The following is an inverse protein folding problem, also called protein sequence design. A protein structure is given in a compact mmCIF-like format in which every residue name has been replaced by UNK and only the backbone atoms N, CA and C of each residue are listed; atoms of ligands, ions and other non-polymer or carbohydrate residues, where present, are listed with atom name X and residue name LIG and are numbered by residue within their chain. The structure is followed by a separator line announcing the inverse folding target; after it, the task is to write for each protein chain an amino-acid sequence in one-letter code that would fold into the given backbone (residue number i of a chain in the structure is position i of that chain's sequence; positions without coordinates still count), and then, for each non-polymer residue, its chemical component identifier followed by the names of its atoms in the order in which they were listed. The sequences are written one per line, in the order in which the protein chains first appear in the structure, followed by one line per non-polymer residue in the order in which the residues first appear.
data_IF_304238105503
#
_entry.id   IF_304238105503
#
_cell.length_a   1.000
_cell.length_b   1.000
_cell.length_c   1.000
_cell.angle_alpha   90.00
_cell.angle_beta   90.00
_cell.angle_gamma   90.00
#
_symmetry.space_group_name_H-M   'P 1'
#
loop_
_entity.id
_entity.type
_entity.pdbx_description
1 polymer ?
#
# COMPACT_ATOMS: atom_id res chain seq x y z
N UNK A 1 -31.71 20.39 36.50
CA UNK A 1 -32.43 19.61 35.52
C UNK A 1 -31.12 19.83 33.84
N UNK A 2 -30.98 20.55 33.64
CA UNK A 2 -29.95 21.48 32.46
C UNK A 2 -28.50 20.58 31.84
N UNK A 3 -28.07 20.16 32.61
CA UNK A 3 -26.65 19.67 32.44
C UNK A 3 -26.32 18.13 32.42
N UNK A 4 -27.62 17.75 32.31
CA UNK A 4 -27.91 16.05 31.66
C UNK A 4 -28.02 16.09 30.05
N UNK A 5 -28.77 16.94 29.54
CA UNK A 5 -28.97 17.07 27.90
C UNK A 5 -27.57 17.33 27.42
N UNK A 6 -26.61 18.57 28.06
CA UNK A 6 -25.96 18.72 27.36
C UNK A 6 -24.73 17.56 27.28
N UNK A 7 -24.22 16.74 28.57
CA UNK A 7 -23.60 15.62 28.33
C UNK A 7 -24.25 14.98 27.62
N UNK A 8 -25.58 14.45 27.61
CA UNK A 8 -25.84 13.12 26.22
C UNK A 8 -25.50 13.80 24.88
N UNK A 9 -25.52 15.17 24.69
CA UNK A 9 -24.97 15.71 23.54
C UNK A 9 -23.67 15.67 22.99
N UNK A 10 -22.96 16.07 24.17
CA UNK A 10 -21.64 15.51 24.12
C UNK A 10 -21.27 13.79 23.75
N UNK A 11 -21.51 12.93 24.39
CA UNK A 11 -21.27 11.73 24.13
C UNK A 11 -21.62 11.23 22.88
N UNK A 12 -23.05 12.20 22.35
CA UNK A 12 -23.23 11.77 21.06
C UNK A 12 -22.51 12.05 20.04
N UNK A 13 -22.32 13.13 19.90
CA UNK A 13 -20.86 14.06 18.86
C UNK A 13 -19.79 13.54 18.64
N UNK A 14 -19.26 12.55 20.17
CA UNK A 14 -18.06 11.57 20.04
C UNK A 14 -18.45 10.49 19.56
N UNK A 15 -19.25 9.77 19.60
CA UNK A 15 -20.01 8.82 19.43
C UNK A 15 -19.81 8.54 17.60
N UNK A 16 -20.22 9.60 16.86
CA UNK A 16 -20.27 9.79 15.79
C UNK A 16 -19.12 10.21 14.93
N UNK A 17 -17.76 10.55 15.80
CA UNK A 17 -16.67 10.71 14.85
C UNK A 17 -15.85 9.71 15.10
N UNK A 18 -16.50 8.81 15.51
CA UNK A 18 -15.54 7.74 15.30
C UNK A 18 -15.75 6.35 14.24
N UNK A 19 -16.88 6.80 13.44
CA UNK A 19 -17.77 6.13 12.25
C UNK A 19 -16.55 6.58 11.01
N UNK A 20 -15.60 7.23 11.40
CA UNK A 20 -14.60 7.40 10.09
C UNK A 20 -13.86 6.77 9.23
N UNK A 21 -14.79 5.53 9.13
CA UNK A 21 -13.96 4.55 7.93
C UNK A 21 -13.80 4.64 6.53
N UNK A 22 -12.99 5.24 6.44
CA UNK A 22 -12.67 5.55 4.79
C UNK A 22 -12.28 4.76 4.11
N UNK A 23 -12.51 4.01 3.11
CA UNK A 23 -11.93 2.68 2.36
C UNK A 23 -11.59 3.23 1.08
N UNK A 24 -11.39 4.60 1.11
CA UNK A 24 -10.82 5.56 -0.44
C UNK A 24 -9.54 5.88 -0.38
N UNK A 25 -8.80 4.85 0.14
CA UNK A 25 -7.55 5.38 -0.01
C UNK A 25 -7.05 4.82 -1.31
N UNK A 26 -6.18 6.01 -2.31
CA UNK A 26 -5.85 5.48 -3.64
C UNK A 26 -4.98 4.43 -3.88
N UNK A 27 -4.95 3.46 -4.76
CA UNK A 27 -3.48 3.09 -4.79
C UNK A 27 -2.23 3.41 -4.05
N UNK A 28 -1.01 2.81 -3.98
CA UNK A 28 0.13 2.92 -3.67
C UNK A 28 0.55 3.38 -5.00
N UNK A 29 0.62 2.78 -6.13
CA UNK A 29 0.79 3.38 -7.60
C UNK A 29 -0.02 3.11 -8.11
N UNK A 30 0.01 3.75 -9.65
CA UNK A 30 -1.00 3.04 -10.95
C UNK A 30 0.10 2.57 -12.07
N UNK A 31 -0.64 1.53 -12.73
CA UNK A 31 0.31 0.95 -13.89
C UNK A 31 0.09 1.95 -15.11
N UNK A 32 1.37 1.37 -15.92
CA UNK A 32 1.37 2.97 -16.64
C UNK A 32 1.81 4.07 -16.27
N UNK A 33 1.90 3.55 -14.51
CA UNK A 33 2.22 5.86 -14.09
C UNK A 33 3.81 5.40 -13.75
N UNK A 34 4.74 6.02 -14.23
CA UNK A 34 6.23 5.99 -13.59
C UNK A 34 6.69 7.52 -13.57
N UNK A 35 7.52 7.82 -12.87
CA UNK A 35 7.80 8.84 -12.75
C UNK A 35 9.41 8.98 -13.10
N UNK A 36 9.33 10.58 -13.15
CA UNK A 36 10.95 10.60 -14.40
C UNK A 36 11.76 9.91 -13.67
N UNK A 37 11.92 10.27 -12.20
CA UNK A 37 13.39 10.13 -10.79
C UNK A 37 12.98 8.41 -11.00
N UNK A 38 12.38 7.74 -10.80
CA UNK A 38 12.06 6.23 -10.83
C UNK A 38 13.05 5.90 -11.81
N UNK A 39 12.43 6.07 -13.56
CA UNK A 39 12.74 5.88 -14.69
C UNK A 39 14.10 6.20 -14.85
N UNK A 40 14.97 7.65 -14.43
CA UNK A 40 16.20 7.76 -14.35
C UNK A 40 17.42 7.33 -13.05
N UNK A 41 16.58 6.48 -12.13
CA UNK A 41 17.61 5.93 -11.20
C UNK A 41 18.18 4.73 -11.52
N UNK A 42 19.82 5.30 -11.47
CA UNK A 42 20.55 4.18 -11.79
C UNK A 42 21.33 3.24 -10.87
N UNK A 43 20.67 3.64 -9.51
CA UNK A 43 21.34 3.47 -8.10
C UNK A 43 20.55 3.62 -6.91
N UNK A 44 20.32 2.86 -5.92
CA UNK A 44 19.86 3.51 -4.52
C UNK A 44 21.02 4.74 -3.92
N UNK A 45 20.44 5.29 -3.42
CA UNK A 45 21.52 6.39 -2.09
C UNK A 45 21.43 6.27 -1.08
N UNK A 46 20.35 5.50 -0.63
CA UNK A 46 20.50 4.99 1.09
C UNK A 46 21.54 3.59 1.00
N UNK A 47 21.76 2.90 -0.06
CA UNK A 47 22.56 1.33 0.17
C UNK A 47 23.06 1.48 -2.04
N UNK A 48 24.52 2.05 -1.99
CA UNK A 48 24.66 2.16 -3.91
C UNK A 48 25.18 0.81 -3.97
N UNK A 49 25.15 -0.62 -2.67
CA UNK A 49 25.63 -1.62 -3.22
C UNK A 49 24.04 -2.86 -3.93
N UNK A 50 23.23 -2.04 -3.24
CA UNK A 50 22.18 -2.61 -3.95
C UNK A 50 22.06 -3.32 -5.41
N UNK A 51 21.38 -4.50 -4.67
CA UNK A 51 21.18 -4.87 -6.82
C UNK A 51 19.96 -4.37 -7.41
N UNK A 52 18.83 -4.47 -6.29
CA UNK A 52 17.50 -4.19 -6.67
C UNK A 52 16.98 -3.55 -5.15
N UNK A 53 15.39 -2.55 -5.65
CA UNK A 53 14.95 -1.67 -4.96
C UNK A 53 14.01 -2.14 -5.01
N UNK A 54 12.86 -2.59 -4.17
CA UNK A 54 11.42 -2.19 -3.62
C UNK A 54 10.62 -1.09 -3.62
N UNK A 55 9.97 -0.49 -4.84
CA UNK A 55 9.62 1.07 -4.61
C UNK A 55 8.14 0.97 -3.57
N UNK A 56 7.15 -0.06 -4.33
CA UNK A 56 6.15 -0.35 -3.63
C UNK A 56 5.52 -2.14 -3.95
N UNK A 57 5.24 -2.46 -2.60
CA UNK A 57 4.74 -4.01 -2.01
C UNK A 57 3.52 -3.43 -1.76
N UNK A 58 2.14 -4.12 -2.01
CA UNK A 58 0.87 -3.77 -1.70
C UNK A 58 0.01 -5.07 -2.00
N UNK A 59 -0.83 -5.25 -0.71
CA UNK A 59 -2.07 -6.51 -1.55
C UNK A 59 -3.40 -6.05 -1.10
N UNK A 60 -4.37 -6.49 -1.87
CA UNK A 60 -6.01 -5.92 -1.64
C UNK A 60 -6.62 -7.58 -1.71
N UNK A 61 -7.48 -7.88 -0.98
CA UNK A 61 -8.39 -8.98 -0.93
C UNK A 61 -9.71 -8.46 -1.13
N UNK A 62 -10.34 -8.79 -2.34
CA UNK A 62 -11.35 -8.65 -2.95
C UNK A 62 -12.10 -9.82 -2.27
N UNK A 63 -13.41 -9.30 -1.27
CA UNK A 63 -14.34 -10.45 -0.54
C UNK A 63 -15.57 -11.24 -1.45
N UNK A 64 -15.75 -10.24 -2.80
CA UNK A 64 -16.97 -10.37 -3.10
C UNK A 64 -16.10 -11.39 -4.36
N UNK A 65 -15.13 -11.12 -5.04
CA UNK A 65 -14.58 -12.32 -6.23
C UNK A 65 -13.81 -13.57 -5.23
N UNK A 66 -13.31 -13.05 -3.72
CA UNK A 66 -12.54 -14.16 -3.10
C UNK A 66 -11.01 -14.24 -3.63
N UNK A 67 -11.00 -13.35 -4.16
CA UNK A 67 -9.30 -12.74 -4.22
C UNK A 67 -8.77 -12.08 -4.16
N UNK A 68 -7.24 -12.73 -3.86
CA UNK A 68 -5.90 -11.53 -3.60
C UNK A 68 -5.11 -11.46 -4.99
N UNK A 69 -5.17 -9.98 -4.84
CA UNK A 69 -4.47 -9.13 -5.54
C UNK A 69 -3.13 -8.36 -5.17
N UNK A 70 -2.10 -9.01 -5.22
CA UNK A 70 -0.82 -8.68 -4.81
C UNK A 70 0.05 -7.84 -6.04
N UNK A 71 0.49 -6.25 -6.03
CA UNK A 71 0.96 -5.79 -7.04
C UNK A 71 2.47 -5.26 -6.02
N UNK A 72 3.52 -5.45 -6.78
CA UNK A 72 5.28 -5.66 -6.62
C UNK A 72 5.59 -4.75 -7.38
N UNK A 73 6.39 -3.26 -7.44
CA UNK A 73 7.02 -2.84 -8.07
C UNK A 73 8.63 -2.74 -7.68
N UNK A 74 9.69 -3.13 -8.12
CA UNK A 74 10.88 -3.69 -8.25
C UNK A 74 11.97 -2.97 -9.10
N UNK A 75 12.89 -1.91 -8.71
CA UNK A 75 13.24 -1.05 -9.68
C UNK A 75 14.72 -2.11 -9.25
N UNK A 76 15.38 -2.36 -10.75
CA UNK A 76 16.40 -3.68 -10.88
C UNK A 76 17.68 -2.70 -11.48
N UNK A 77 18.77 -2.56 -10.60
CA UNK A 77 20.26 -1.99 -10.94
C UNK A 77 21.33 -2.88 -11.85
N UNK A 78 21.15 -3.76 -11.02
CA UNK A 78 22.33 -5.14 -11.85
C UNK A 78 21.42 -6.35 -11.92
N UNK A 79 22.54 -7.09 -13.09
CA UNK A 79 21.76 -8.51 -13.11
C UNK A 79 21.52 -9.64 -12.55
N UNK A 80 22.80 -9.77 -11.09
CA UNK A 80 21.75 -10.64 -10.19
C UNK A 80 20.82 -9.95 -9.26
N UNK A 81 20.10 -8.86 -9.37
CA UNK A 81 19.31 -8.91 -9.19
C UNK A 81 18.17 -8.96 -10.15
N UNK A 82 18.07 -9.48 -11.00
CA UNK A 82 16.92 -10.32 -12.00
C UNK A 82 16.55 -11.42 -10.97
N UNK A 83 17.34 -12.23 -10.40
CA UNK A 83 16.28 -13.00 -9.60
C UNK A 83 15.20 -12.74 -8.68
N UNK A 84 15.16 -10.84 -8.29
CA UNK A 84 13.68 -10.64 -7.46
C UNK A 84 12.70 -10.64 -8.39
N UNK A 85 12.84 -10.50 -10.23
CA UNK A 85 11.68 -10.80 -10.82
C UNK A 85 10.82 -12.00 -10.65
N UNK A 86 11.66 -13.25 -10.35
CA UNK A 86 11.00 -14.31 -10.18
C UNK A 86 10.12 -14.31 -8.65
N UNK A 87 9.00 -14.63 -9.43
CA UNK A 87 7.52 -15.05 -8.50
C UNK A 87 7.21 -16.58 -8.25
N UNK A 88 7.06 -17.06 -7.12
CA UNK A 88 6.78 -18.40 -7.02
C UNK A 88 5.32 -18.22 -6.09
N UNK A 89 4.33 -18.41 -6.41
CA UNK A 89 3.00 -18.64 -5.68
C UNK A 89 2.63 -20.13 -5.17
N UNK A 90 2.27 -19.86 -4.13
CA UNK A 90 2.17 -21.49 -3.37
C UNK A 90 1.12 -22.18 -4.00
N UNK A 91 0.79 -22.81 -3.72
CA UNK A 91 -0.82 -24.15 -4.78
C UNK A 91 -0.90 -24.84 -3.45
N UNK A 92 -1.86 -24.87 -2.21
CA UNK A 92 -2.03 -25.46 -1.16
C UNK A 92 -3.21 -26.23 -1.43
N UNK A 93 -3.75 -27.19 -2.43
CA UNK A 93 -4.48 -27.96 -3.13
C UNK A 93 -5.38 -29.25 -1.59
#
# INVERSE_FOLDING_TARGET
MRTKLSRQFILLVLLLGFFQSLYAQKDPIKFGKVTIEELKMTKYDLDTTAEAVVLCDYGVFDNQAFEFTRVCRIKIFKKDGLRFANVHVGYNG
#
